data_IF_997528905703
#
_entry.id   IF_997528905703
#
_cell.length_a   1.000
_cell.length_b   1.000
_cell.length_c   1.000
_cell.angle_alpha   90.00
_cell.angle_beta   90.00
_cell.angle_gamma   90.00
#
_symmetry.space_group_name_H-M   'P 1'
#
loop_
_entity.id
_entity.type
_entity.pdbx_description
1 polymer ?
#
# COMPACT_ATOMS: atom_id res chain seq x y z
N UNK A 1 -9.18 32.38 -44.18
CA UNK A 1 -9.51 30.84 -44.40
C UNK A 1 -8.59 30.19 -44.25
N UNK A 2 -7.27 30.48 -44.49
CA UNK A 2 -6.53 29.65 -44.54
C UNK A 2 -5.49 30.02 -43.75
N UNK A 3 -5.35 30.80 -42.70
CA UNK A 3 -4.73 30.93 -41.34
C UNK A 3 -5.22 29.87 -40.09
N UNK A 4 -7.05 29.94 -40.12
CA UNK A 4 -7.66 29.07 -39.05
C UNK A 4 -7.16 27.64 -39.25
N UNK A 5 -7.14 27.08 -40.67
CA UNK A 5 -6.97 25.86 -41.17
C UNK A 5 -5.45 25.33 -40.94
N UNK A 6 -4.60 26.53 -40.93
CA UNK A 6 -3.18 26.50 -40.61
C UNK A 6 -3.04 25.99 -38.66
N UNK A 7 -3.42 26.47 -38.01
CA UNK A 7 -3.79 26.77 -36.68
C UNK A 7 -4.79 24.99 -35.71
N UNK A 8 -5.37 24.95 -36.93
CA UNK A 8 -6.50 23.82 -36.41
C UNK A 8 -5.92 22.63 -36.84
N UNK A 9 -4.94 22.64 -38.40
CA UNK A 9 -3.56 21.64 -38.16
C UNK A 9 -2.97 21.25 -37.17
N UNK A 10 -2.18 22.66 -36.36
CA UNK A 10 -0.93 22.66 -35.62
C UNK A 10 -1.95 22.07 -34.54
N UNK A 11 -3.25 22.60 -34.00
CA UNK A 11 -3.88 21.82 -32.66
C UNK A 11 -4.21 20.44 -32.69
N UNK A 12 -4.53 19.66 -33.51
CA UNK A 12 -4.76 18.07 -33.89
C UNK A 12 -3.60 17.47 -33.84
N UNK A 13 -2.24 18.32 -34.63
CA UNK A 13 -0.80 17.49 -34.67
C UNK A 13 -0.72 17.46 -33.13
N UNK A 14 -0.56 18.71 -32.19
CA UNK A 14 -0.29 18.57 -30.85
C UNK A 14 -1.13 17.62 -30.10
N UNK A 15 -2.62 17.75 -30.15
CA UNK A 15 -3.16 16.37 -29.52
C UNK A 15 -1.98 14.97 -30.00
N UNK A 16 -2.34 15.28 -30.61
CA UNK A 16 -1.58 13.78 -31.86
C UNK A 16 -0.17 13.47 -30.88
N UNK A 17 0.43 14.57 -30.61
CA UNK A 17 1.76 14.48 -30.28
C UNK A 17 1.56 14.20 -28.69
N UNK A 18 1.15 14.96 -28.26
CA UNK A 18 0.34 14.37 -26.59
C UNK A 18 -0.33 13.32 -25.97
N UNK A 19 -0.27 12.46 -26.94
CA UNK A 19 -1.48 10.99 -26.92
C UNK A 19 -0.31 9.91 -26.96
N UNK A 20 1.11 10.54 -27.23
CA UNK A 20 2.21 9.59 -27.97
C UNK A 20 3.14 8.76 -26.77
N UNK A 21 2.59 7.82 -26.78
CA UNK A 21 3.15 6.63 -25.71
C UNK A 21 2.95 6.42 -24.22
N UNK A 22 1.40 6.40 -23.71
CA UNK A 22 1.00 5.95 -22.60
C UNK A 22 0.98 4.60 -23.06
N UNK A 23 1.71 3.74 -22.93
CA UNK A 23 2.07 2.26 -22.99
C UNK A 23 1.70 2.00 -21.68
N UNK A 24 0.53 1.01 -21.31
CA UNK A 24 1.16 0.57 -20.30
C UNK A 24 1.09 -0.87 -20.61
N UNK A 25 2.50 -1.15 -19.96
CA UNK A 25 3.38 -2.75 -20.18
C UNK A 25 2.73 -3.41 -19.08
N UNK A 26 2.47 -4.24 -19.13
CA UNK A 26 2.09 -5.66 -18.38
C UNK A 26 3.59 -6.51 -17.83
N UNK A 27 3.67 -6.77 -16.22
CA UNK A 27 4.63 -7.24 -15.93
C UNK A 27 4.16 -8.38 -15.32
N UNK A 28 4.32 -9.92 -15.10
CA UNK A 28 3.71 -10.67 -14.63
C UNK A 28 4.97 -11.54 -13.88
N UNK A 29 4.84 -11.67 -12.26
CA UNK A 29 6.13 -11.72 -11.54
C UNK A 29 5.31 -12.85 -10.71
N UNK A 30 6.34 -14.23 -10.67
CA UNK A 30 5.42 -15.34 -9.42
C UNK A 30 6.29 -14.67 -8.32
N UNK A 31 7.27 -13.66 -7.91
CA UNK A 31 8.22 -13.10 -6.54
C UNK A 31 8.51 -12.16 -6.82
N UNK A 32 8.59 -11.06 -6.59
CA UNK A 32 9.47 -9.78 -6.80
C UNK A 32 10.30 -9.28 -5.43
N UNK A 33 11.59 -9.40 -5.64
CA UNK A 33 12.37 -8.78 -4.87
C UNK A 33 13.01 -7.65 -5.24
N UNK A 34 13.42 -6.62 -4.31
CA UNK A 34 14.05 -5.29 -4.27
C UNK A 34 15.08 -5.80 -3.35
N UNK A 35 16.32 -5.77 -4.35
CA UNK A 35 17.47 -5.79 -2.76
C UNK A 35 17.95 -4.65 -2.39
N UNK A 36 18.37 -4.12 -1.41
CA UNK A 36 18.94 -2.63 -0.47
C UNK A 36 19.50 -1.63 -1.50
N UNK A 37 20.45 -2.29 -2.10
CA UNK A 37 20.91 -0.82 -3.09
C UNK A 37 20.33 -0.83 -4.84
N UNK A 38 19.41 -1.43 -4.43
CA UNK A 38 17.97 -1.40 -5.57
C UNK A 38 17.31 -0.28 -5.53
N UNK A 39 16.66 0.57 -6.56
CA UNK A 39 15.97 1.51 -6.59
C UNK A 39 14.85 0.98 -8.21
N UNK A 40 13.40 0.41 -8.22
CA UNK A 40 12.91 0.29 -8.83
C UNK A 40 11.36 0.95 -9.07
N UNK A 41 11.10 1.85 -10.15
CA UNK A 41 9.84 2.25 -10.53
C UNK A 41 9.06 2.09 -11.48
N UNK A 42 7.81 1.47 -11.23
CA UNK A 42 6.57 1.19 -11.98
C UNK A 42 5.82 2.64 -12.19
N UNK A 43 5.48 2.63 -13.90
CA UNK A 43 4.58 3.98 -13.85
C UNK A 43 3.83 3.37 -14.95
N UNK A 44 2.41 3.66 -14.93
CA UNK A 44 1.57 3.77 -16.28
C UNK A 44 1.51 2.02 -16.04
N UNK A 45 2.00 0.90 -15.17
CA UNK A 45 2.24 -0.05 -15.48
C UNK A 45 0.98 -0.87 -15.22
N UNK A 46 0.77 -2.34 -15.72
CA UNK A 46 0.09 -3.82 -15.08
C UNK A 46 0.66 -4.53 -14.30
N UNK A 47 0.67 -4.57 -12.83
CA UNK A 47 1.53 -5.76 -12.70
C UNK A 47 0.78 -7.03 -12.09
N UNK A 48 1.24 -8.21 -11.96
CA UNK A 48 0.46 -9.25 -11.43
C UNK A 48 1.59 -10.45 -11.14
N UNK A 49 1.05 -10.40 -9.84
CA UNK A 49 1.68 -11.10 -8.81
C UNK A 49 1.74 -12.29 -7.77
N UNK A 50 1.87 -13.26 -8.67
CA UNK A 50 1.45 -14.83 -7.97
C UNK A 50 1.76 -15.35 -6.97
N UNK A 51 2.31 -13.99 -5.55
CA UNK A 51 3.54 -14.36 -4.83
C UNK A 51 3.79 -13.13 -4.37
N UNK A 52 4.85 -13.60 -3.41
CA UNK A 52 5.46 -12.08 -2.44
C UNK A 52 6.36 -11.21 -2.88
N UNK A 53 5.98 -10.12 -2.49
CA UNK A 53 6.72 -8.81 -2.93
C UNK A 53 7.73 -8.36 -1.70
N UNK A 54 9.27 -8.35 -2.12
CA UNK A 54 9.97 -8.09 -0.88
C UNK A 54 10.77 -7.22 -0.92
N UNK A 55 11.14 -6.32 -0.18
CA UNK A 55 11.47 -4.89 -0.34
C UNK A 55 12.31 -4.84 0.70
N UNK A 56 13.74 -4.51 0.26
CA UNK A 56 15.11 -4.13 0.92
C UNK A 56 15.36 -3.01 0.62
N UNK A 57 15.78 -2.15 -0.76
CA UNK A 57 15.65 -1.34 -1.22
C UNK A 57 14.49 -0.70 -1.38
N UNK A 58 14.60 0.34 -2.11
CA UNK A 58 13.07 1.54 -3.12
C UNK A 58 12.21 1.02 -4.00
N UNK A 59 11.20 0.70 -3.98
CA UNK A 59 10.05 0.61 -4.85
C UNK A 59 9.04 1.50 -4.92
N UNK A 60 9.27 2.40 -6.12
CA UNK A 60 7.68 3.05 -6.29
C UNK A 60 7.18 2.81 -7.48
N UNK A 61 5.88 2.55 -7.07
CA UNK A 61 4.64 2.25 -7.97
C UNK A 61 4.04 2.94 -7.81
N UNK A 62 3.67 3.55 -9.40
CA UNK A 62 2.70 4.99 -9.32
C UNK A 62 2.04 4.98 -10.62
N UNK A 63 0.75 6.13 -10.67
CA UNK A 63 -0.47 5.43 -11.75
C UNK A 63 -0.67 3.98 -12.18
N UNK A 64 -0.48 3.13 -11.49
CA UNK A 64 -0.41 1.21 -11.96
C UNK A 64 -1.82 0.92 -11.04
N UNK A 65 -1.66 -0.58 -11.64
CA UNK A 65 -2.85 -1.16 -11.28
C UNK A 65 -2.09 -2.77 -10.49
N UNK A 66 -1.68 -3.05 -9.32
CA UNK A 66 -1.18 -3.82 -8.72
C UNK A 66 -2.37 -4.99 -9.22
N UNK A 67 -2.08 -6.17 -9.19
CA UNK A 67 -2.84 -7.68 -9.02
C UNK A 67 -2.15 -8.70 -8.42
N UNK A 68 -2.72 -8.81 -6.66
CA UNK A 68 -2.24 -9.57 -6.11
C UNK A 68 -2.50 -10.66 -6.03
N UNK A 69 -2.17 -11.71 -6.80
CA UNK A 69 -2.85 -13.09 -6.54
C UNK A 69 -2.04 -14.26 -5.23
N UNK A 70 -3.25 -15.31 -5.28
CA UNK A 70 -2.24 -15.64 -3.95
C UNK A 70 -0.66 -16.76 -4.24
N UNK A 71 -0.18 -16.80 -3.58
CA UNK A 71 1.22 -17.66 -3.95
C UNK A 71 0.84 -19.30 -4.23
N UNK A 72 1.32 -20.04 -5.34
CA UNK A 72 1.37 -21.38 -5.86
C UNK A 72 1.24 -22.26 -4.11
N UNK A 73 2.03 -22.08 -3.28
CA UNK A 73 2.05 -23.09 -2.25
C UNK A 73 0.54 -22.63 -1.10
N UNK A 74 -0.33 -21.86 -1.40
CA UNK A 74 -1.64 -21.24 -0.86
C UNK A 74 -1.10 -20.92 -0.06
N UNK A 75 -0.50 -19.70 0.21
CA UNK A 75 0.01 -18.76 1.73
C UNK A 75 -0.63 -17.86 1.18
N UNK A 76 -1.19 -16.83 2.40
CA UNK A 76 -1.73 -15.64 1.69
C UNK A 76 -0.25 -14.45 1.49
N UNK A 77 -0.56 -14.01 -0.17
CA UNK A 77 0.58 -13.13 -0.40
C UNK A 77 0.90 -11.53 0.48
N UNK A 78 2.03 -11.93 0.50
CA UNK A 78 2.61 -10.81 0.96
C UNK A 78 3.37 -9.32 0.13
N UNK A 79 2.99 -8.35 0.35
CA UNK A 79 3.88 -6.99 -0.22
C UNK A 79 4.32 -7.14 1.28
N UNK A 80 5.94 -7.02 1.52
CA UNK A 80 6.43 -6.80 3.02
C UNK A 80 7.84 -6.16 2.55
N UNK A 81 7.66 -5.09 3.17
CA UNK A 81 9.18 -4.19 3.39
C UNK A 81 9.66 -4.48 4.81
N UNK A 82 10.84 -4.50 3.98
CA UNK A 82 11.99 -5.07 5.44
C UNK A 82 12.48 -3.77 6.16
N UNK A 83 13.18 -4.06 7.35
CA UNK A 83 13.54 -2.39 7.73
C UNK A 83 14.37 -1.34 6.87
N UNK A 84 15.55 -1.88 6.46
CA UNK A 84 15.98 -1.03 4.98
C UNK A 84 14.79 -0.13 4.02
N UNK A 85 13.75 -1.51 3.32
CA UNK A 85 13.13 -1.08 2.72
C UNK A 85 12.20 0.02 2.32
N UNK A 86 11.67 0.44 1.68
CA UNK A 86 10.92 1.62 1.25
C UNK A 86 9.97 1.44 -0.05
N UNK A 87 8.61 1.61 0.31
CA UNK A 87 7.62 1.80 -1.08
C UNK A 87 6.59 2.92 -0.78
N UNK A 88 6.87 3.15 -2.33
CA UNK A 88 5.89 4.53 -2.45
C UNK A 88 5.05 3.90 -3.36
N UNK A 89 3.64 4.17 -2.92
CA UNK A 89 2.48 3.98 -3.91
C UNK A 89 1.55 4.73 -4.30
N UNK A 90 1.63 6.05 -5.21
CA UNK A 90 1.12 6.73 -5.73
C UNK A 90 -0.26 6.85 -6.70
N UNK A 91 -1.20 7.36 -6.70
CA UNK A 91 -2.14 7.02 -7.81
C UNK A 91 -2.38 5.79 -8.03
N UNK A 92 -2.15 4.60 -6.96
CA UNK A 92 -2.12 2.99 -7.60
C UNK A 92 -3.59 2.22 -6.73
N UNK A 93 -4.11 1.69 -7.80
CA UNK A 93 -5.01 0.55 -7.44
C UNK A 93 -4.74 -0.83 -7.20
N UNK A 94 -4.87 -1.27 -5.75
CA UNK A 94 -4.61 -2.88 -5.41
C UNK A 94 -5.41 -3.20 -5.37
N UNK A 95 -5.58 -4.32 -6.21
CA UNK A 95 -6.70 -5.69 -6.54
C UNK A 95 -5.90 -7.07 -6.23
N UNK A 96 -6.91 -8.24 -5.98
CA UNK A 96 -6.85 -9.32 -6.04
C UNK A 96 -8.34 -10.17 -6.91
N UNK A 97 -8.03 -11.11 -7.27
CA UNK A 97 -8.83 -11.93 -7.78
C UNK A 97 -9.63 -13.00 -7.26
N UNK A 98 -11.08 -13.06 -7.53
CA UNK A 98 -11.59 -14.64 -6.71
C UNK A 98 -11.17 -15.53 -7.67
N UNK A 99 -10.58 -16.50 -7.06
CA UNK A 99 -10.17 -17.62 -7.61
C UNK A 99 -11.93 -19.06 -7.66
N UNK A 100 -12.37 -19.52 -8.30
CA UNK A 100 -13.08 -20.25 -8.60
C UNK A 100 -12.99 -21.45 -7.57
N UNK A 101 -12.06 -21.50 -7.18
CA UNK A 101 -11.91 -23.29 -6.32
C UNK A 101 -11.81 -22.76 -4.94
N UNK A 102 -10.65 -21.43 -4.97
CA UNK A 102 -10.66 -21.29 -3.40
C UNK A 102 -11.05 -19.70 -2.74
N UNK A 103 -12.05 -19.32 -3.37
CA UNK A 103 -12.69 -17.87 -3.35
C UNK A 103 -12.28 -17.12 -3.41
N UNK A 104 -12.44 -15.90 -2.58
CA UNK A 104 -11.36 -14.31 -3.04
C UNK A 104 -10.12 -14.78 -1.95
N UNK A 105 -9.54 -14.35 -2.74
CA UNK A 105 -8.03 -14.23 -2.18
C UNK A 105 -7.61 -13.33 -1.50
N UNK A 106 -6.55 -13.11 -0.83
CA UNK A 106 -6.25 -11.81 -0.04
C UNK A 106 -4.51 -11.47 0.59
N UNK A 107 -4.65 -10.31 0.60
CA UNK A 107 -2.85 -10.51 0.58
C UNK A 107 -2.91 -9.42 1.29
N UNK A 108 -1.53 -9.19 2.41
CA UNK A 108 -1.09 -8.34 3.12
C UNK A 108 -0.20 -7.94 2.54
N UNK A 109 -0.30 -5.84 3.16
CA UNK A 109 1.02 -4.92 2.97
C UNK A 109 1.68 -4.92 4.35
N UNK A 110 2.67 -5.50 4.53
CA UNK A 110 3.63 -5.68 5.73
C UNK A 110 4.37 -4.72 5.06
N UNK A 111 4.64 -4.17 7.05
CA UNK A 111 5.73 -2.75 7.07
C UNK A 111 6.97 -3.54 8.27
N UNK A 112 7.81 -3.69 8.26
CA UNK A 112 8.42 -4.15 9.38
C UNK A 112 10.06 -3.25 9.55
N UNK A 113 9.59 -2.19 10.41
CA UNK A 113 10.43 -1.28 10.02
C UNK A 113 10.85 -0.32 9.16
N UNK A 114 10.15 -0.62 8.30
CA UNK A 114 10.45 -0.36 6.99
C UNK A 114 9.64 1.78 6.88
N UNK A 115 9.42 2.13 5.59
CA UNK A 115 9.34 3.35 4.97
C UNK A 115 8.23 2.90 4.36
N UNK A 116 6.92 3.56 4.65
CA UNK A 116 5.56 2.96 4.12
C UNK A 116 5.10 4.36 3.65
N UNK A 117 5.02 4.90 2.07
CA UNK A 117 3.95 5.54 1.90
C UNK A 117 3.31 5.40 0.61
N UNK A 118 1.83 6.15 0.96
CA UNK A 118 0.50 5.41 -0.07
C UNK A 118 0.07 6.71 0.05
N UNK A 119 -0.19 7.31 -1.46
CA UNK A 119 -1.01 8.68 -1.76
C UNK A 119 -2.05 8.14 -2.71
N UNK A 120 -3.01 8.83 -2.85
CA UNK A 120 -4.24 8.79 -3.95
C UNK A 120 -4.66 7.19 -4.17
N UNK A 121 -4.61 6.42 -3.37
CA UNK A 121 -4.79 4.91 -3.20
C UNK A 121 -6.19 4.05 -3.59
N UNK A 122 -6.02 2.92 -4.13
CA UNK A 122 -7.22 2.48 -3.77
C UNK A 122 -6.60 0.88 -3.22
N UNK A 123 -7.19 0.28 -2.47
CA UNK A 123 -6.31 -0.88 -2.09
C UNK A 123 -8.32 -2.24 -1.68
N UNK A 124 -7.93 -2.68 -2.00
CA UNK A 124 -9.47 -4.18 -2.09
C UNK A 124 -8.86 -5.46 -1.74
N UNK A 125 -9.84 -6.10 -0.58
CA UNK A 125 -9.30 -7.31 0.04
C UNK A 125 -7.99 -7.06 0.57
N UNK A 126 -7.23 -6.35 0.89
CA UNK A 126 -5.87 -6.61 1.09
C UNK A 126 -6.28 -5.76 2.38
N UNK A 127 -4.97 -6.10 3.53
CA UNK A 127 -4.57 -5.35 5.30
C UNK A 127 -3.39 -4.78 5.14
N UNK A 128 -3.40 -3.71 5.94
CA UNK A 128 -2.17 -3.04 5.77
C UNK A 128 -1.51 -3.24 7.41
N UNK A 129 -0.31 -3.98 7.66
CA UNK A 129 0.18 -4.31 9.04
C UNK A 129 1.85 -4.06 9.17
N UNK A 130 1.74 -2.88 10.33
CA UNK A 130 2.87 -1.94 10.62
C UNK A 130 2.89 -2.72 11.98
N UNK A 131 4.92 -2.66 11.83
CA UNK A 131 5.49 -3.13 13.07
C UNK A 131 6.57 -2.26 12.98
N UNK A 132 6.72 -1.02 14.03
CA UNK A 132 7.70 -0.14 13.65
C UNK A 132 7.61 1.14 12.52
N UNK A 133 8.95 1.24 12.54
CA UNK A 133 9.00 2.15 11.15
C UNK A 133 8.09 3.41 10.80
N UNK A 134 8.16 4.28 9.60
CA UNK A 134 7.52 5.26 9.18
C UNK A 134 6.17 4.65 8.41
N UNK A 135 5.05 5.45 8.14
CA UNK A 135 3.79 5.14 7.69
C UNK A 135 3.09 6.53 7.16
N UNK A 136 2.70 7.01 6.17
CA UNK A 136 2.56 8.11 5.53
C UNK A 136 1.35 7.93 5.00
N UNK A 137 0.00 8.23 4.91
CA UNK A 137 -0.81 7.42 4.47
C UNK A 137 -1.67 8.92 3.78
N UNK A 138 -2.11 9.33 2.76
CA UNK A 138 -2.76 9.97 2.07
C UNK A 138 -4.14 9.97 1.40
N UNK A 139 -5.26 10.11 1.58
CA UNK A 139 -6.12 10.29 0.85
C UNK A 139 -6.04 8.30 -0.29
N UNK A 140 -6.44 7.73 1.18
CA UNK A 140 -6.67 6.25 0.53
C UNK A 140 -7.97 5.60 0.72
N UNK A 141 -8.60 4.62 -0.21
CA UNK A 141 -9.74 4.05 0.47
C UNK A 141 -9.28 2.66 0.64
N UNK A 142 -9.41 1.93 1.77
CA UNK A 142 -9.04 0.83 1.81
C UNK A 142 -10.19 0.03 2.24
N UNK A 143 -10.67 -0.73 1.57
CA UNK A 143 -12.31 -1.75 1.05
C UNK A 143 -11.71 -3.66 1.52
N UNK A 144 -11.98 -3.64 2.55
CA UNK A 144 -11.69 -5.40 2.75
C UNK A 144 -12.88 -6.16 2.49
N UNK A 145 -13.84 -5.24 1.85
CA UNK A 145 -14.89 -6.38 1.31
C UNK A 145 -15.37 -7.65 2.20
N UNK A 146 -15.56 -7.10 3.62
CA UNK A 146 -16.11 -7.98 4.82
C UNK A 146 -15.49 -8.90 5.04
N UNK A 147 -13.62 -8.77 5.21
CA UNK A 147 -12.88 -9.33 5.93
C UNK A 147 -12.93 -9.63 7.07
N UNK A 148 -12.48 -10.49 7.68
CA UNK A 148 -12.90 -10.84 9.45
C UNK A 148 -11.60 -10.23 10.00
N UNK A 149 -11.25 -9.18 9.64
CA UNK A 149 -9.84 -8.95 10.20
C UNK A 149 -9.54 -7.42 10.40
N UNK A 150 -8.04 -6.98 10.56
CA UNK A 150 -7.96 -5.42 10.86
C UNK A 150 -7.88 -5.01 9.29
N UNK A 151 -8.84 -3.55 8.71
CA UNK A 151 -8.08 -2.76 7.73
C UNK A 151 -6.73 -2.22 7.81
N UNK A 152 -6.39 -1.58 8.98
CA UNK A 152 -4.89 -1.13 9.55
C UNK A 152 -4.68 -1.88 10.93
N UNK A 153 -3.48 -2.30 10.68
CA UNK A 153 -2.88 -2.71 12.21
C UNK A 153 -1.43 -1.80 12.29
N UNK A 154 -1.00 -1.71 13.32
CA UNK A 154 -0.30 -0.80 13.29
C UNK A 154 0.48 -0.88 14.82
N UNK A 155 1.54 -1.16 15.43
CA UNK A 155 2.38 -1.91 16.39
C UNK A 155 3.80 -1.03 16.50
N UNK A 156 4.06 0.38 17.58
CA UNK A 156 5.04 0.54 17.72
C UNK A 156 5.57 1.80 16.56
N UNK A 157 4.60 1.90 15.48
CA UNK A 157 4.99 2.50 14.28
C UNK A 157 4.40 3.78 14.12
N UNK A 158 5.47 5.10 13.55
CA UNK A 158 5.09 6.30 13.34
C UNK A 158 3.91 6.43 12.26
N UNK A 159 2.73 6.33 12.57
CA UNK A 159 2.00 6.33 12.06
C UNK A 159 1.16 7.82 11.55
N UNK A 160 1.11 8.01 10.20
CA UNK A 160 0.19 9.46 10.13
C UNK A 160 -0.55 9.23 8.60
N UNK A 161 -2.13 9.44 9.26
CA UNK A 161 -3.17 9.32 7.85
C UNK A 161 -3.72 10.78 7.78
N UNK A 162 -4.18 10.84 7.10
CA UNK A 162 -4.81 11.75 6.54
C UNK A 162 -5.73 11.72 4.89
N UNK A 163 -7.42 12.08 5.27
CA UNK A 163 -8.07 11.91 3.93
C UNK A 163 -8.38 10.06 3.52
N UNK A 164 -8.21 9.25 4.62
CA UNK A 164 -8.33 7.94 4.81
C UNK A 164 -10.07 7.47 5.16
N UNK A 165 -10.34 6.49 3.83
CA UNK A 165 -11.48 5.57 4.24
C UNK A 165 -11.79 4.28 4.59
N UNK A 166 -12.02 3.65 5.45
CA UNK A 166 -11.47 2.00 5.63
C UNK A 166 -12.81 1.70 5.79
N UNK A 167 -13.30 0.40 5.27
CA UNK A 167 -14.27 -0.17 5.13
C UNK A 167 -14.59 -1.49 5.12
N UNK A 168 -15.59 -2.22 5.70
CA UNK A 168 -15.45 -3.23 5.83
C UNK A 168 -15.38 -4.09 5.97
N UNK A 169 -14.54 -4.26 7.55
CA UNK A 169 -13.65 -5.00 8.05
C UNK A 169 -14.04 -5.43 9.42
N UNK A 170 -13.92 -5.91 10.05
CA UNK A 170 -14.07 -6.51 11.77
C UNK A 170 -13.26 -5.81 12.35
N UNK A 171 -12.22 -5.34 12.20
CA UNK A 171 -11.56 -3.85 13.13
C UNK A 171 -11.09 -3.04 12.09
N UNK A 172 -11.29 -1.77 11.85
CA UNK A 172 -10.83 -0.97 10.50
C UNK A 172 -9.42 -0.55 11.34
N UNK A 173 -9.51 -0.06 12.32
CA UNK A 173 -8.04 0.43 12.74
C UNK A 173 -7.69 -0.19 14.22
N UNK A 174 -6.55 -1.23 14.65
CA UNK A 174 -5.63 -1.42 15.47
C UNK A 174 -4.65 -0.38 15.67
N UNK A 175 -4.29 0.31 16.94
CA UNK A 175 -2.58 0.81 17.07
C UNK A 175 -2.46 0.52 18.50
N UNK A 176 -0.86 0.24 18.83
CA UNK A 176 -0.55 -0.17 19.94
C UNK A 176 0.86 0.60 20.23
N UNK A 177 1.08 0.90 21.22
CA UNK A 177 2.36 1.78 21.59
C UNK A 177 2.37 2.81 20.97
N UNK A 178 2.52 3.06 19.73
CA UNK A 178 3.21 4.99 18.93
C UNK A 178 1.08 5.18 18.87
N UNK A 179 1.19 6.31 18.98
CA UNK A 179 0.10 6.75 18.84
C UNK A 179 -0.01 7.95 17.32
N UNK A 180 -1.09 7.43 16.68
CA UNK A 180 -1.24 7.97 15.11
C UNK A 180 -1.71 8.73 15.01
N UNK A 181 -1.16 10.24 14.17
CA UNK A 181 -1.64 11.26 14.30
C UNK A 181 -2.52 10.92 12.56
N UNK A 182 -3.71 11.16 13.29
CA UNK A 182 -5.01 10.45 11.96
C UNK A 182 -5.78 12.41 12.30
N UNK A 183 -6.02 12.06 10.63
CA UNK A 183 -6.65 13.65 10.04
C UNK A 183 -7.94 13.39 9.37
N UNK A 184 -8.88 13.69 9.20
CA UNK A 184 -10.38 13.07 8.61
C UNK A 184 -10.01 11.57 7.95
N UNK A 185 -10.21 10.57 9.13
CA UNK A 185 -9.90 9.31 8.76
C UNK A 185 -11.53 8.94 9.12
N UNK A 186 -11.64 8.34 8.12
CA UNK A 186 -13.31 7.42 8.36
C UNK A 186 -13.50 6.12 8.47
N UNK A 187 -14.32 5.74 9.05
CA UNK A 187 -14.59 4.04 9.12
C UNK A 187 -16.18 3.44 9.00
N UNK A 188 -16.37 2.74 7.89
CA UNK A 188 -18.18 2.42 7.94
C UNK A 188 -17.71 0.92 7.34
N UNK A 189 -18.79 0.46 8.33
CA UNK A 189 -19.23 -0.89 8.55
C UNK A 189 -18.09 -1.96 9.11
N UNK A 190 -17.46 -1.49 10.42
CA UNK A 190 -16.01 -1.68 10.88
C UNK A 190 -16.29 -1.08 12.06
N UNK A 191 -15.16 -2.00 13.37
CA UNK A 191 -15.16 -1.13 14.37
C UNK A 191 -13.85 -0.94 14.33
N UNK A 192 -13.73 -0.10 15.37
CA UNK A 192 -11.95 0.81 16.08
C UNK A 192 -11.05 0.24 16.97
N UNK A 193 -10.03 0.16 17.29
CA UNK A 193 -9.36 0.18 18.65
C UNK A 193 -8.10 0.63 18.71
N UNK A 194 -7.71 1.63 19.71
CA UNK A 194 -6.50 1.97 19.82
C UNK A 194 -6.24 1.61 21.54
N UNK A 195 -4.92 1.56 21.59
CA UNK A 195 -4.05 1.19 23.13
C UNK A 195 -2.93 1.66 23.15
N UNK A 196 -2.72 2.92 23.85
CA UNK A 196 -1.50 2.73 24.40
C UNK A 196 -0.32 2.02 25.29
N UNK A 197 0.56 1.66 24.72
CA UNK A 197 1.52 0.80 25.49
C UNK A 197 2.14 1.93 26.27
N UNK A 198 2.36 1.89 27.75
CA UNK A 198 4.01 2.39 28.39
C UNK A 198 4.84 1.66 29.33
N UNK A 199 5.67 1.49 28.18
CA UNK A 199 7.23 0.71 29.54
C UNK A 199 7.33 1.59 30.69
N UNK A 200 6.63 0.84 31.73
CA UNK A 200 7.48 0.98 33.07
C UNK A 200 9.01 0.79 33.02
N UNK A 201 10.20 1.38 32.89
CA UNK A 201 11.11 1.23 32.78
C UNK A 201 11.40 0.95 34.87
N UNK A 202 11.04 -0.24 34.72
CA UNK A 202 11.79 -1.02 36.43
C UNK A 202 13.35 -0.33 36.32
N UNK A 203 13.95 0.44 37.18
CA UNK A 203 15.16 0.63 37.31
C UNK A 203 15.10 -0.57 38.41
N UNK A 204 15.86 -1.33 38.66
CA UNK A 204 16.46 -2.21 39.37
C UNK A 204 17.27 -1.60 40.44
N UNK A 205 16.70 -1.86 41.96
CA UNK A 205 17.01 -0.94 43.38
C UNK A 205 18.13 -1.43 43.35
N UNK A 206 19.36 -0.24 42.83
CA UNK A 206 20.69 -1.00 43.69
C UNK A 206 20.58 -1.26 45.20
N UNK A 207 20.81 -2.15 45.25
CA UNK A 207 20.78 -2.91 46.73
C UNK A 207 22.79 -2.12 47.11
N UNK A 208 21.96 -1.22 47.72
CA UNK A 208 23.61 -0.89 49.03
C UNK A 208 23.94 -1.86 49.80
N UNK A 209 25.00 -2.69 49.11
CA UNK A 209 26.08 -3.61 50.33
C UNK A 209 25.10 -3.86 51.82
#
# INVERSE_FOLDING_TARGET
MRILTILSALFVLSIIFLTGDAFSEKFEYSSLTISEDESVTFDGDQLWIEGDILIDGDLTIKNSHIHVNRSLDFTVSEIRINSTGKLDLVNTTVTTTANETYGITTYTLVSDGGELSIQDAQIYYGMLWMVGGNASITNLLLDGYSLSNYGIFSEDTNLIASGVSIRNYTLGLRAIGSSPTLESVFYYNCSTWTTQEWWVTFSPVEEST
#
